data_IF_181767360878
#
_entry.id   IF_181767360878
#
_cell.length_a   1.000
_cell.length_b   1.000
_cell.length_c   1.000
_cell.angle_alpha   90.00
_cell.angle_beta   90.00
_cell.angle_gamma   90.00
#
_symmetry.space_group_name_H-M   'P 1'
#
loop_
_entity.id
_entity.type
_entity.pdbx_description
1 polymer ?
#
# COMPACT_ATOMS: atom_id res chain seq x y z
N UNK A 1 -3.74 -21.85 8.99
CA UNK A 1 -4.08 -20.81 8.23
C UNK A 1 -4.22 -20.08 9.31
N UNK A 2 -2.94 -18.53 9.48
CA UNK A 2 -3.52 -17.46 10.09
C UNK A 2 -3.28 -16.32 9.69
N UNK A 3 -3.92 -14.88 10.00
CA UNK A 3 -4.60 -13.80 9.40
C UNK A 3 -3.77 -12.86 10.12
N UNK A 4 -3.39 -11.87 9.95
CA UNK A 4 -2.72 -10.75 9.97
C UNK A 4 -3.61 -9.28 9.95
N UNK A 5 -4.07 -9.75 10.87
CA UNK A 5 -4.27 -8.08 10.67
C UNK A 5 -3.95 -6.71 10.49
N UNK A 6 -2.63 -6.91 11.53
CA UNK A 6 -1.53 -5.51 10.57
C UNK A 6 -1.92 -5.41 9.72
N UNK A 7 -1.47 -6.51 8.75
CA UNK A 7 -1.40 -6.26 7.08
C UNK A 7 -2.46 -6.61 6.19
N UNK A 8 -3.40 -7.46 7.22
CA UNK A 8 -4.79 -7.53 6.05
C UNK A 8 -4.28 -8.49 5.43
N UNK A 9 -3.04 -9.32 5.77
CA UNK A 9 -2.69 -10.70 4.55
C UNK A 9 -3.26 -11.96 5.62
N UNK A 10 -3.61 -13.09 4.83
CA UNK A 10 -3.59 -14.09 5.07
C UNK A 10 -2.74 -15.33 4.55
N UNK A 11 -2.29 -16.13 5.65
CA UNK A 11 -0.86 -16.75 6.07
C UNK A 11 -1.88 -18.31 5.58
N UNK A 12 -1.20 -19.35 4.27
CA UNK A 12 -1.88 -20.80 4.20
C UNK A 12 -0.69 -21.44 4.15
N UNK A 13 -0.51 -22.73 4.83
CA UNK A 13 0.53 -23.52 5.40
C UNK A 13 -0.15 -24.69 4.66
N UNK A 14 0.51 -25.27 4.13
CA UNK A 14 -0.20 -26.40 2.93
C UNK A 14 1.29 -27.53 3.66
N UNK A 15 0.19 -28.60 4.19
CA UNK A 15 0.41 -30.35 4.27
C UNK A 15 2.23 -30.61 3.77
N UNK A 16 2.12 -30.21 2.45
CA UNK A 16 3.55 -30.09 1.65
C UNK A 16 4.52 -29.07 1.66
N UNK A 17 4.39 -28.05 3.11
CA UNK A 17 5.18 -27.12 3.57
C UNK A 17 5.68 -25.99 2.72
N UNK A 18 4.60 -25.92 1.73
CA UNK A 18 4.30 -24.92 1.02
C UNK A 18 3.56 -23.65 2.03
N UNK A 19 4.33 -22.57 1.87
CA UNK A 19 3.45 -20.98 2.43
C UNK A 19 2.59 -20.40 1.27
N UNK A 20 1.81 -19.98 1.67
CA UNK A 20 0.93 -18.96 0.45
C UNK A 20 0.48 -17.97 1.16
N UNK A 21 0.85 -16.68 0.71
CA UNK A 21 0.32 -15.49 1.30
C UNK A 21 -0.81 -14.67 0.29
N UNK A 22 -2.09 -14.55 0.60
CA UNK A 22 -2.96 -13.83 -0.17
C UNK A 22 -3.36 -12.41 0.72
N UNK A 23 -3.45 -11.74 -0.11
CA UNK A 23 -4.48 -10.16 0.68
C UNK A 23 -5.87 -10.45 0.68
N UNK A 24 -6.32 -9.96 2.00
CA UNK A 24 -7.60 -10.58 2.18
C UNK A 24 -8.22 -9.54 1.85
N UNK A 25 -8.19 -8.44 1.25
CA UNK A 25 -9.29 -7.64 0.64
C UNK A 25 -9.71 -8.19 -0.83
N UNK A 26 -8.86 -8.30 -1.43
CA UNK A 26 -9.11 -8.83 -3.14
C UNK A 26 -8.87 -10.11 -3.23
N UNK A 27 -8.29 -11.35 -1.96
CA UNK A 27 -7.96 -12.65 -2.71
C UNK A 27 -6.91 -12.71 -3.60
N UNK A 28 -5.88 -11.82 -3.71
CA UNK A 28 -5.10 -11.96 -4.87
C UNK A 28 -4.32 -12.87 -3.83
N UNK A 29 -2.94 -13.42 -4.41
CA UNK A 29 -1.94 -14.17 -4.31
C UNK A 29 -0.79 -13.21 -4.45
N UNK A 30 -0.12 -12.95 -2.96
CA UNK A 30 0.82 -12.12 -3.01
C UNK A 30 2.11 -13.51 -3.03
N UNK A 31 2.56 -14.01 -2.03
CA UNK A 31 3.54 -14.84 -2.76
C UNK A 31 3.60 -16.73 -2.53
N UNK A 32 4.25 -17.35 -2.72
CA UNK A 32 4.34 -18.60 -2.72
C UNK A 32 5.29 -19.39 -2.48
N UNK A 33 5.86 -19.82 -1.60
CA UNK A 33 7.22 -20.73 -1.76
C UNK A 33 7.27 -21.79 -0.83
N UNK A 34 8.42 -22.85 -1.32
CA UNK A 34 8.17 -23.96 -0.06
C UNK A 34 9.13 -23.41 1.19
N UNK A 35 8.99 -23.65 2.32
CA UNK A 35 9.39 -23.36 3.94
C UNK A 35 9.94 -24.58 4.17
N UNK A 36 9.33 -25.57 4.22
CA UNK A 36 9.66 -26.72 4.98
C UNK A 36 9.55 -28.12 3.61
N UNK A 37 10.75 -29.16 4.07
CA UNK A 37 10.00 -30.48 3.34
C UNK A 37 8.90 -31.21 3.96
N UNK A 38 8.95 -31.10 5.21
CA UNK A 38 8.05 -31.75 6.53
C UNK A 38 6.80 -31.23 6.75
N UNK A 39 6.18 -32.22 6.83
CA UNK A 39 4.98 -31.00 7.19
C UNK A 39 5.10 -30.31 8.20
N UNK A 40 4.43 -29.18 8.49
CA UNK A 40 4.38 -28.12 9.52
C UNK A 40 2.72 -29.04 10.29
N UNK A 41 2.99 -29.03 11.26
CA UNK A 41 1.92 -29.80 11.90
C UNK A 41 1.32 -28.96 13.22
N UNK A 42 1.40 -27.56 13.27
CA UNK A 42 1.01 -27.02 14.27
C UNK A 42 1.19 -25.82 13.86
N UNK A 43 0.61 -24.92 14.16
CA UNK A 43 0.95 -23.34 13.78
C UNK A 43 -0.01 -22.22 14.49
N UNK A 44 0.34 -21.18 14.88
CA UNK A 44 -0.26 -20.20 15.87
C UNK A 44 0.73 -18.72 14.97
N UNK A 45 -0.45 -17.54 15.52
CA UNK A 45 -0.43 -16.23 15.10
C UNK A 45 1.17 -15.63 15.41
N UNK A 46 1.78 -15.16 14.87
CA UNK A 46 3.32 -14.63 14.97
C UNK A 46 2.98 -13.39 15.82
N UNK A 47 2.43 -13.00 16.90
CA UNK A 47 2.10 -11.57 16.99
C UNK A 47 3.13 -10.48 17.29
N UNK A 48 4.40 -10.69 17.13
CA UNK A 48 5.61 -9.48 17.49
C UNK A 48 5.49 -8.58 15.49
N UNK A 49 5.40 -9.74 15.18
CA UNK A 49 5.52 -9.25 13.52
C UNK A 49 4.30 -9.26 12.57
N UNK A 50 3.21 -9.90 12.97
CA UNK A 50 1.95 -9.90 12.97
C UNK A 50 1.83 -11.18 11.75
N UNK A 51 3.09 -12.23 11.78
CA UNK A 51 3.12 -13.41 10.95
C UNK A 51 2.39 -14.90 11.28
N UNK A 52 3.37 -15.53 11.14
CA UNK A 52 2.64 -17.21 11.09
C UNK A 52 4.29 -18.14 11.79
N UNK A 53 3.78 -18.76 12.73
CA UNK A 53 4.49 -19.62 13.23
C UNK A 53 4.17 -20.83 13.30
N UNK A 54 5.12 -22.09 13.39
CA UNK A 54 5.01 -23.21 12.91
C UNK A 54 6.24 -24.31 13.39
N UNK A 55 5.56 -25.41 13.80
CA UNK A 55 6.16 -26.78 13.97
C UNK A 55 6.34 -27.60 12.68
N UNK A 56 7.38 -28.17 12.36
CA UNK A 56 7.62 -28.91 11.40
C UNK A 56 7.90 -30.80 12.33
N UNK A 57 7.49 -31.71 11.40
CA UNK A 57 7.76 -33.07 12.32
C UNK A 57 9.29 -33.56 12.24
N UNK A 58 10.07 -32.92 12.39
CA UNK A 58 11.73 -32.22 12.50
C UNK A 58 11.82 -31.78 13.70
N UNK A 59 10.91 -30.86 14.56
CA UNK A 59 11.13 -30.16 15.66
C UNK A 59 11.39 -28.78 15.17
N UNK A 60 11.27 -28.61 13.99
CA UNK A 60 12.30 -27.10 13.69
C UNK A 60 11.30 -25.98 13.63
N UNK A 61 11.09 -25.17 14.47
CA UNK A 61 10.24 -24.16 14.14
C UNK A 61 10.63 -22.72 13.59
N UNK A 62 9.57 -22.36 12.55
CA UNK A 62 9.79 -21.92 11.39
C UNK A 62 8.78 -20.75 12.28
N UNK A 63 9.24 -19.12 11.78
CA UNK A 63 8.52 -18.40 11.16
C UNK A 63 8.47 -17.53 9.66
N UNK A 64 7.53 -17.13 9.09
CA UNK A 64 7.44 -16.22 8.26
C UNK A 64 6.24 -15.20 8.32
N UNK A 65 6.65 -14.04 8.07
CA UNK A 65 6.61 -12.68 8.11
C UNK A 65 6.61 -11.62 6.67
N UNK A 66 6.06 -10.76 7.06
CA UNK A 66 5.78 -9.62 5.80
C UNK A 66 7.18 -9.21 5.92
N UNK A 67 8.11 -8.77 5.19
CA UNK A 67 9.02 -7.83 5.03
C UNK A 67 8.76 -6.69 4.61
N UNK A 68 8.51 -5.00 5.47
CA UNK A 68 7.65 -4.33 5.59
C UNK A 68 8.59 -3.08 3.93
N UNK A 69 9.75 -3.68 4.06
CA UNK A 69 10.53 -2.76 3.24
C UNK A 69 10.60 -3.39 1.65
N UNK A 70 10.36 -4.38 1.87
CA UNK A 70 10.74 -5.15 0.43
C UNK A 70 9.52 -5.30 -0.38
N UNK A 71 8.57 -5.46 0.18
CA UNK A 71 7.32 -5.86 0.05
C UNK A 71 5.99 -5.12 -1.20
N UNK A 72 6.31 -3.57 -1.10
CA UNK A 72 5.75 -3.03 -1.96
C UNK A 72 6.80 -3.16 -3.72
N UNK A 73 8.26 -2.53 -3.01
CA UNK A 73 8.59 -3.31 -4.43
C UNK A 73 8.42 -4.94 -5.28
N UNK A 74 8.39 -5.73 -4.65
CA UNK A 74 7.76 -6.85 -4.86
C UNK A 74 6.40 -6.90 -5.19
N UNK A 75 5.64 -6.48 -4.93
CA UNK A 75 4.40 -6.63 -4.91
C UNK A 75 4.52 -5.44 -6.84
N UNK A 76 4.77 -4.74 -6.79
CA UNK A 76 5.15 -3.87 -8.19
C UNK A 76 6.00 -4.36 -9.42
N UNK A 77 6.57 -4.75 -8.70
CA UNK A 77 7.66 -5.20 -9.74
C UNK A 77 7.40 -7.20 -10.26
N UNK A 78 7.38 -7.90 -9.41
CA UNK A 78 7.78 -8.98 -9.69
C UNK A 78 6.12 -9.67 -9.86
N UNK A 79 5.24 -9.27 -9.21
CA UNK A 79 3.71 -9.09 -9.54
C UNK A 79 3.39 -8.13 -10.52
N UNK A 80 3.84 -7.59 -10.91
CA UNK A 80 3.19 -6.37 -12.17
C UNK A 80 2.05 -5.83 -11.61
N UNK A 81 1.67 -5.73 -10.06
CA UNK A 81 0.68 -5.76 -10.29
C UNK A 81 0.48 -4.26 -9.00
N UNK A 82 0.70 -3.04 -9.81
CA UNK A 82 1.20 -1.37 -8.99
C UNK A 82 -0.21 -0.67 -8.34
N UNK A 83 -1.35 -1.43 -8.56
CA UNK A 83 -2.50 -1.04 -8.05
C UNK A 83 -2.76 -1.84 -6.39
N UNK A 84 -2.54 -3.39 -6.30
CA UNK A 84 -2.43 -4.47 -4.97
C UNK A 84 -1.23 -3.23 -4.56
N UNK A 85 -0.16 -2.96 -5.23
CA UNK A 85 1.09 -2.57 -4.46
C UNK A 85 0.45 -1.24 -4.12
N UNK A 86 -0.09 0.11 -4.04
CA UNK A 86 -0.81 1.53 -4.00
C UNK A 86 -1.55 1.31 -2.48
N UNK A 87 -2.70 0.11 -2.83
CA UNK A 87 -3.72 -0.17 -1.63
C UNK A 87 -2.84 -0.61 -0.37
N UNK A 88 -1.84 -1.30 -0.62
CA UNK A 88 -1.00 -2.17 0.58
C UNK A 88 -0.46 -1.05 1.09
N UNK A 89 0.19 -0.07 0.58
CA UNK A 89 0.89 1.19 1.15
C UNK A 89 0.15 2.25 1.71
N UNK A 90 -1.27 2.17 1.00
CA UNK A 90 -1.88 3.31 1.91
C UNK A 90 -2.66 2.66 3.34
N UNK A 91 -3.27 0.96 3.17
CA UNK A 91 -3.87 0.47 4.39
C UNK A 91 -2.59 0.26 5.25
N UNK A 92 -1.57 0.05 4.85
CA UNK A 92 -0.55 -0.54 5.90
C UNK A 92 0.68 0.50 6.17
N UNK A 93 0.82 1.59 5.56
CA UNK A 93 1.69 2.45 5.74
C UNK A 93 2.99 1.81 5.59
N UNK A 94 3.15 1.30 4.87
CA UNK A 94 3.94 0.62 3.80
C UNK A 94 5.11 1.43 3.05
N UNK A 95 6.49 1.57 3.25
CA UNK A 95 7.57 2.25 2.50
C UNK A 95 7.61 1.60 1.04
N UNK A 96 7.91 2.53 -0.05
CA UNK A 96 8.58 2.09 -1.21
C UNK A 96 7.35 2.48 -2.37
N UNK A 97 6.10 2.93 -1.99
CA UNK A 97 5.55 3.46 -2.82
C UNK A 97 5.54 4.91 -3.50
N UNK A 98 6.22 5.91 -3.14
CA UNK A 98 6.85 6.84 -3.58
C UNK A 98 6.03 7.48 -5.01
N UNK A 99 7.07 6.53 -5.81
CA UNK A 99 7.28 7.02 -7.06
C UNK A 99 6.04 6.38 -7.91
N UNK A 100 5.26 6.02 -7.39
CA UNK A 100 3.98 4.71 -7.88
C UNK A 100 2.92 5.86 -7.56
N UNK A 101 2.71 6.54 -6.30
CA UNK A 101 2.04 8.13 -6.42
C UNK A 101 1.80 8.93 -6.94
N UNK A 102 3.76 9.20 -7.15
CA UNK A 102 4.04 10.52 -8.04
C UNK A 102 3.49 10.01 -10.12
N UNK A 103 3.59 8.88 -9.88
CA UNK A 103 3.56 8.13 -11.90
C UNK A 103 1.97 8.06 -11.70
N UNK A 104 0.85 7.85 -10.68
CA UNK A 104 -0.46 7.60 -10.73
C UNK A 104 -1.32 9.29 -10.61
N UNK A 105 -0.07 10.33 -9.80
CA UNK A 105 -0.79 11.50 -9.55
C UNK A 105 -0.53 12.69 -11.25
N UNK A 106 0.43 12.08 -11.72
CA UNK A 106 0.84 12.67 -12.92
C UNK A 106 -0.09 12.35 -14.03
N UNK A 107 -0.26 10.86 -13.96
CA UNK A 107 -1.23 10.04 -15.31
C UNK A 107 -2.58 10.59 -15.04
N UNK A 108 -2.73 10.87 -13.68
CA UNK A 108 -4.49 11.13 -13.53
C UNK A 108 -4.57 12.73 -14.31
N UNK A 109 -3.69 13.27 -13.43
CA UNK A 109 -3.49 14.67 -13.89
C UNK A 109 -3.15 15.51 -14.87
N UNK A 110 -2.91 14.36 -15.94
CA UNK A 110 -2.50 14.71 -17.70
C UNK A 110 -3.63 13.87 -18.38
N UNK A 111 -4.46 13.61 -17.93
CA UNK A 111 -5.97 12.87 -18.27
C UNK A 111 -6.72 14.22 -17.61
N UNK A 112 -6.74 15.10 -17.18
CA UNK A 112 -7.82 16.30 -16.92
C UNK A 112 -8.30 15.38 -15.80
N UNK A 113 -7.85 14.26 -15.06
CA UNK A 113 -9.32 13.79 -13.50
C UNK A 113 -8.37 14.82 -12.33
N UNK A 114 -8.70 16.14 -12.58
CA UNK A 114 -7.90 17.02 -11.36
C UNK A 114 -8.75 16.35 -9.74
N UNK A 115 -9.47 16.11 -9.97
CA UNK A 115 -10.43 15.46 -8.63
C UNK A 115 -10.32 14.22 -7.50
N UNK A 116 -9.51 12.93 -8.75
CA UNK A 116 -9.51 12.07 -8.37
C UNK A 116 -7.44 12.22 -8.14
N UNK A 117 -6.97 13.30 -8.57
CA UNK A 117 -5.26 13.47 -8.77
C UNK A 117 -5.44 13.97 -7.50
N UNK A 118 -6.23 15.27 -6.66
CA UNK A 118 -6.18 16.04 -5.56
C UNK A 118 -6.56 14.63 -4.44
N UNK A 119 -7.55 13.97 -4.87
CA UNK A 119 -7.38 12.82 -3.55
C UNK A 119 -5.97 11.82 -3.33
N UNK A 120 -5.29 11.30 -4.80
CA UNK A 120 -4.00 10.59 -4.71
C UNK A 120 -3.59 11.23 -3.52
N UNK A 121 -2.72 12.78 -4.44
CA UNK A 121 -2.27 13.61 -3.74
C UNK A 121 -2.24 13.94 -1.92
N UNK A 122 -3.85 14.20 -1.18
CA UNK A 122 -3.99 13.97 -0.13
C UNK A 122 -3.78 12.64 0.59
N UNK A 123 -3.89 11.75 -0.23
CA UNK A 123 -4.16 9.75 0.86
C UNK A 123 -2.58 9.48 0.75
N UNK A 124 -1.61 9.84 0.17
CA UNK A 124 -0.37 9.43 -0.11
C UNK A 124 0.21 9.63 1.50
N UNK A 125 1.00 8.17 1.57
CA UNK A 125 1.52 8.63 3.22
C UNK A 125 3.06 9.13 2.91
N UNK A 126 3.84 9.67 4.04
CA UNK A 126 4.46 10.83 4.67
C UNK A 126 4.56 11.95 4.15
N UNK A 127 3.00 12.24 2.89
CA UNK A 127 2.99 13.73 2.82
C UNK A 127 3.80 13.87 1.79
N UNK A 128 3.89 12.75 0.58
CA UNK A 128 4.87 12.80 -0.34
C UNK A 128 4.76 13.83 -1.69
N UNK A 129 3.55 13.96 -1.37
CA UNK A 129 2.93 14.71 -2.69
C UNK A 129 1.66 15.93 -2.22
N UNK A 130 2.40 16.46 -0.65
CA UNK A 130 1.81 17.67 -0.16
C UNK A 130 3.01 19.03 -0.31
N UNK A 131 3.37 18.59 -1.29
CA UNK A 131 4.63 19.65 -1.50
C UNK A 131 4.16 21.29 -2.39
N UNK A 132 4.74 22.29 -2.00
CA UNK A 132 4.85 23.30 -2.97
C UNK A 132 4.20 22.93 -4.74
N UNK A 133 5.30 21.74 -4.96
CA UNK A 133 5.56 21.97 -6.16
C UNK A 133 3.76 20.96 -6.69
N UNK A 134 3.03 20.26 -6.50
CA UNK A 134 1.35 20.20 -6.59
C UNK A 134 1.02 20.79 -6.24
N UNK A 135 1.21 21.93 -5.50
CA UNK A 135 0.13 23.32 -5.24
C UNK A 135 0.45 24.20 -6.65
N UNK A 136 1.52 24.39 -7.07
CA UNK A 136 1.96 25.00 -8.02
C UNK A 136 1.24 24.19 -9.43
N UNK A 137 1.12 22.79 -9.24
CA UNK A 137 0.67 21.95 -10.88
C UNK A 137 -1.02 22.59 -10.70
N UNK A 138 -1.63 22.27 -9.48
CA UNK A 138 -2.83 22.76 -9.35
C UNK A 138 -3.34 24.04 -9.48
N UNK A 139 -2.34 25.00 -9.37
CA UNK A 139 -2.88 26.93 -9.53
C UNK A 139 -2.65 27.06 -11.12
N UNK A 140 -1.71 25.92 -12.08
CA UNK A 140 -1.31 26.11 -13.20
C UNK A 140 -2.59 25.91 -14.16
N UNK A 141 -3.31 24.50 -13.56
CA UNK A 141 -4.48 24.89 -14.34
C UNK A 141 -5.68 25.19 -14.77
N UNK A 142 -6.27 25.67 -15.74
CA UNK A 142 -7.25 26.28 -15.86
C UNK A 142 -8.55 25.76 -15.07
N UNK A 143 -9.42 27.09 -15.08
CA UNK A 143 -10.78 26.49 -14.00
C UNK A 143 -11.73 25.76 -15.05
N UNK A 144 -12.57 24.39 -14.32
CA UNK A 144 -12.97 23.76 -15.64
C UNK A 144 -14.38 23.80 -15.92
N UNK A 145 -14.39 23.68 -17.16
CA UNK A 145 -15.22 24.69 -18.04
C UNK A 145 -16.47 24.33 -17.89
N UNK A 146 -17.13 23.80 -16.94
CA UNK A 146 -18.43 23.41 -16.32
C UNK A 146 -18.88 24.20 -15.02
N UNK A 147 -18.28 25.02 -14.57
CA UNK A 147 -18.34 25.99 -13.39
C UNK A 147 -18.05 25.47 -11.81
N UNK A 148 -17.57 23.76 -12.00
CA UNK A 148 -16.73 23.28 -11.05
C UNK A 148 -16.09 24.00 -9.95
N UNK A 149 -16.08 23.38 -8.82
CA UNK A 149 -14.64 24.46 -7.68
C UNK A 149 -13.46 23.62 -8.73
N UNK A 150 -12.57 24.87 -8.14
CA UNK A 150 -11.16 25.28 -8.87
C UNK A 150 -10.68 23.84 -8.21
N UNK A 151 -9.93 23.12 -8.92
CA UNK A 151 -8.76 21.95 -8.51
C UNK A 151 -8.25 22.55 -7.73
N UNK A 152 -7.77 23.55 -7.75
CA UNK A 152 -7.15 23.82 -5.94
C UNK A 152 -8.09 23.52 -5.09
N UNK A 153 -8.94 24.09 -5.20
CA UNK A 153 -10.17 24.00 -4.03
C UNK A 153 -10.39 22.32 -3.38
N UNK A 154 -10.34 21.92 -4.28
CA UNK A 154 -10.86 20.19 -4.49
C UNK A 154 -9.66 19.81 -3.76
N UNK A 155 -8.13 19.78 -3.95
CA UNK A 155 -7.10 19.56 -3.33
C UNK A 155 -7.06 20.02 -1.92
N UNK A 156 -7.16 20.89 -1.63
CA UNK A 156 -7.38 21.96 -0.14
C UNK A 156 -8.64 20.79 0.14
N UNK A 157 -9.77 21.15 -0.05
CA UNK A 157 -10.78 19.66 0.73
C UNK A 157 -10.93 18.68 1.06
N UNK A 158 -9.30 17.70 0.08
CA UNK A 158 -9.18 16.53 0.65
C UNK A 158 -7.86 16.25 1.64
N UNK A 159 -7.39 17.16 1.69
CA UNK A 159 -6.25 17.57 2.66
C UNK A 159 -6.81 17.92 3.77
N UNK A 160 -7.69 18.66 3.87
CA UNK A 160 -8.85 19.07 5.13
C UNK A 160 -8.86 18.57 6.11
N UNK A 161 -9.80 17.56 5.36
CA UNK A 161 -10.37 16.15 5.64
C UNK A 161 -9.64 15.14 6.05
N UNK A 162 -8.37 14.56 5.65
CA UNK A 162 -6.94 14.30 6.52
C UNK A 162 -6.18 14.65 7.22
N UNK A 163 -6.53 15.74 7.89
CA UNK A 163 -6.21 16.28 9.35
C UNK A 163 -5.13 17.03 9.65
N UNK A 164 -4.03 16.85 8.75
CA UNK A 164 -2.83 17.47 8.46
C UNK A 164 -3.06 18.74 7.36
N UNK A 165 -3.25 19.87 8.05
CA UNK A 165 -2.64 21.47 7.18
C UNK A 165 -1.60 21.35 8.26
N UNK A 166 -0.35 21.02 7.41
CA UNK A 166 0.75 21.63 8.10
C UNK A 166 1.21 22.94 7.10
N UNK A 167 1.25 23.68 7.92
CA UNK A 167 1.28 25.66 7.52
C UNK A 167 2.69 25.02 6.62
N UNK A 168 1.83 25.22 4.95
CA UNK A 168 2.91 25.88 4.09
C UNK A 168 2.64 27.46 4.48
N UNK A 169 3.86 27.93 5.29
CA UNK A 169 3.67 29.12 5.25
C UNK A 169 4.67 29.34 4.17
N UNK A 170 4.69 29.90 3.25
CA UNK A 170 5.99 30.55 2.62
C UNK A 170 7.04 31.77 3.71
N UNK A 171 8.10 31.81 3.46
CA UNK A 171 8.51 32.79 3.75
C UNK A 171 8.24 33.75 3.49
#
# INVERSE_FOLDING_TARGET
>A
MQTSAKHGIAYVVTKHGLVHLYDMESGSRIYSNRISTDTVFVTCEYQATGGIMGINRKGQVLSVSIDENNMIPFVTQQLQNPDLALRLAVRCDLPGAEELFVRKFNLLFGNGQYGEAAKVAATAPQGILRTPQTIQKFQQCPANPGGGASPLLQYFGYTSRSGKIEQVRNP
#
